data_IF_706509551026
#
_entry.id   IF_706509551026
#
_cell.length_a   1.000
_cell.length_b   1.000
_cell.length_c   1.000
_cell.angle_alpha   90.00
_cell.angle_beta   90.00
_cell.angle_gamma   90.00
#
_symmetry.space_group_name_H-M   'P 1'
#
loop_
_entity.id
_entity.type
_entity.pdbx_description
1 polymer ?
#
# COMPACT_ATOMS: atom_id res chain seq x y z
N UNK A 1 -6.04 14.71 11.26
CA UNK A 1 -5.54 14.90 10.01
C UNK A 1 -4.43 13.14 9.47
N UNK A 2 -3.78 12.67 10.32
CA UNK A 2 -2.63 11.99 10.31
C UNK A 2 -3.15 10.79 9.54
N UNK A 3 -4.75 10.63 10.39
CA UNK A 3 -5.30 9.24 9.77
C UNK A 3 -5.38 9.32 8.07
N UNK A 4 -6.06 10.28 7.65
CA UNK A 4 -6.22 10.62 6.01
C UNK A 4 -5.25 10.45 5.40
N UNK A 5 -3.90 10.78 5.67
CA UNK A 5 -2.85 10.50 5.10
C UNK A 5 -2.05 9.77 5.37
N UNK A 6 -2.33 8.02 6.10
CA UNK A 6 -1.71 6.99 6.31
C UNK A 6 -2.36 6.35 5.77
N UNK A 7 -4.17 6.75 5.48
CA UNK A 7 -5.35 5.69 4.41
C UNK A 7 -4.84 6.22 3.46
N UNK A 8 -4.14 7.16 2.97
CA UNK A 8 -4.36 7.99 1.47
C UNK A 8 -2.54 7.04 1.04
N UNK A 9 -1.51 7.06 1.63
CA UNK A 9 -0.82 6.18 1.72
C UNK A 9 -0.92 4.68 1.63
N UNK A 10 -1.88 3.94 2.70
CA UNK A 10 -1.65 2.81 1.98
C UNK A 10 -2.49 2.79 1.13
N UNK A 11 -4.02 3.14 0.66
CA UNK A 11 -4.09 3.34 -0.68
C UNK A 11 -3.36 3.30 -2.30
N UNK A 12 -2.50 4.19 -1.80
CA UNK A 12 -1.29 4.47 -2.72
C UNK A 12 -0.30 3.22 -3.19
N UNK A 13 -0.09 2.39 -1.78
CA UNK A 13 0.53 1.35 -2.35
C UNK A 13 0.07 0.21 -2.19
N UNK A 14 -1.64 -0.24 -2.20
CA UNK A 14 -2.25 -1.05 -2.60
C UNK A 14 -2.43 -0.99 -4.20
N UNK A 15 -3.01 0.20 -4.90
CA UNK A 15 -3.44 0.23 -6.17
C UNK A 15 -2.11 -0.04 -6.88
N UNK A 16 -0.64 0.62 -6.64
CA UNK A 16 0.40 0.24 -7.62
C UNK A 16 0.62 -0.96 -7.31
N UNK A 17 0.91 -1.56 -5.98
CA UNK A 17 1.00 -3.15 -5.59
C UNK A 17 -0.20 -3.73 -6.89
N UNK A 18 -0.80 -3.58 -7.05
CA UNK A 18 -1.98 -4.43 -8.51
C UNK A 18 -2.05 -3.93 -9.12
N UNK A 19 -1.78 -2.84 -9.43
CA UNK A 19 -1.72 -2.09 -10.85
C UNK A 19 0.02 -2.79 -11.65
N UNK A 20 0.93 -3.30 -10.99
CA UNK A 20 2.16 -4.14 -11.30
C UNK A 20 1.65 -5.80 -11.52
N UNK A 21 0.67 -5.74 -10.00
CA UNK A 21 0.40 -7.33 -10.69
C UNK A 21 -0.32 -7.67 -12.12
N UNK A 22 -1.53 -6.57 -12.12
CA UNK A 22 -2.27 -6.50 -13.27
C UNK A 22 -1.04 -6.78 -14.70
N UNK A 23 -0.10 -5.87 -14.54
CA UNK A 23 0.90 -5.76 -15.80
C UNK A 23 1.56 -7.32 -15.86
N UNK A 24 1.90 -7.78 -14.95
CA UNK A 24 2.77 -9.59 -14.76
C UNK A 24 1.69 -10.45 -14.81
N UNK A 25 0.52 -9.93 -15.14
CA UNK A 25 -0.82 -11.03 -14.85
C UNK A 25 -0.66 -12.07 -13.62
N UNK A 26 -0.14 -11.37 -12.44
CA UNK A 26 0.11 -11.92 -10.69
C UNK A 26 -0.94 -10.89 -10.15
N UNK A 27 -1.92 -10.69 -10.69
CA UNK A 27 -2.57 -9.71 -9.61
C UNK A 27 -2.71 -9.84 -7.86
N UNK A 28 -2.68 -11.23 -7.97
CA UNK A 28 -2.39 -12.07 -6.01
C UNK A 28 -1.61 -11.52 -5.51
N UNK A 29 -0.25 -11.68 -6.45
CA UNK A 29 1.13 -11.45 -5.83
C UNK A 29 1.35 -10.35 -5.77
N UNK A 30 0.94 -9.18 -7.17
CA UNK A 30 0.82 -7.74 -6.81
C UNK A 30 0.21 -7.17 -5.94
N UNK A 31 -1.04 -7.72 -5.65
CA UNK A 31 -1.87 -6.85 -4.66
C UNK A 31 -1.31 -7.02 -3.31
N UNK A 32 -0.81 -8.72 -2.92
CA UNK A 32 0.10 -8.76 -1.50
C UNK A 32 0.69 -8.04 -1.31
N UNK A 33 1.98 -7.77 -2.20
CA UNK A 33 2.54 -6.81 -2.00
C UNK A 33 2.75 -5.45 -1.98
N UNK A 34 1.54 -4.83 -2.80
CA UNK A 34 0.95 -3.48 -2.16
C UNK A 34 0.14 -3.19 -0.59
N UNK A 35 -0.22 -4.47 -0.54
CA UNK A 35 -1.16 -4.29 0.38
C UNK A 35 -0.18 -4.48 2.01
N UNK A 36 1.18 -5.34 1.81
CA UNK A 36 2.18 -5.56 2.73
C UNK A 36 2.95 -4.15 2.73
N UNK A 37 3.64 -3.05 1.41
CA UNK A 37 4.19 -1.77 1.81
C UNK A 37 2.64 -1.14 2.27
N UNK A 38 1.95 -1.11 1.85
CA UNK A 38 0.92 -0.45 2.84
C UNK A 38 0.26 -0.24 4.38
N UNK A 39 0.66 -1.84 4.60
CA UNK A 39 0.32 -2.01 6.05
C UNK A 39 1.68 -1.11 6.65
N UNK A 40 3.17 -1.21 6.23
CA UNK A 40 4.34 -0.84 6.58
C UNK A 40 4.19 0.63 6.25
N UNK A 41 3.78 1.39 5.72
CA UNK A 41 3.70 2.82 5.43
C UNK A 41 2.43 3.23 6.43
N UNK A 42 1.91 2.32 6.72
CA UNK A 42 1.10 3.11 8.30
C UNK A 42 1.89 2.89 9.14
N UNK A 43 2.64 2.20 9.83
CA UNK A 43 3.29 1.56 10.87
C UNK A 43 4.14 2.67 11.05
N UNK A 44 5.31 3.18 9.71
CA UNK A 44 6.43 4.22 9.62
C UNK A 44 5.51 5.25 9.86
N UNK A 45 4.59 5.42 9.18
CA UNK A 45 3.81 7.01 9.27
C UNK A 45 3.33 7.81 11.27
N UNK A 46 2.63 6.54 11.70
CA UNK A 46 2.36 6.40 13.00
C UNK A 46 3.28 6.47 14.09
N UNK A 47 4.53 5.81 13.43
CA UNK A 47 5.79 5.88 14.72
C UNK A 47 6.46 7.23 14.51
N UNK A 48 6.19 8.17 13.39
CA UNK A 48 6.89 9.87 13.60
C UNK A 48 5.71 10.54 14.04
N UNK A 49 4.44 9.88 14.49
CA UNK A 49 3.18 10.55 15.51
C UNK A 49 3.58 10.74 16.68
#
# INVERSE_FOLDING_TARGET
>A
MNYVRSGLAFLGFLIAGTGIGMFFHNTEAGGAVGFGLGILSILVLRKDD
#
